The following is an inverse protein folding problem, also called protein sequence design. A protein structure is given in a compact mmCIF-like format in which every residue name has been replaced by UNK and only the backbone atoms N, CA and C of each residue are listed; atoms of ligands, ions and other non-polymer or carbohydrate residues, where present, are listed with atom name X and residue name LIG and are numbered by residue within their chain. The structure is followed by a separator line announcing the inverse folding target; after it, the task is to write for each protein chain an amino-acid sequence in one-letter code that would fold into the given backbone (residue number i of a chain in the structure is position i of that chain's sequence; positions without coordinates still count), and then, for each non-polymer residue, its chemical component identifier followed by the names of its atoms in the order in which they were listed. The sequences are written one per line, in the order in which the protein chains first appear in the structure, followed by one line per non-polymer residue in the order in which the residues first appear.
data_IF_869132843743
#
_entry.id   IF_869132843743
#
_cell.length_a   1.000
_cell.length_b   1.000
_cell.length_c   1.000
_cell.angle_alpha   90.00
_cell.angle_beta   90.00
_cell.angle_gamma   90.00
#
_symmetry.space_group_name_H-M   'P 1'
#
loop_
_entity.id
_entity.type
_entity.pdbx_description
1 polymer ?
#
# COMPACT_ATOMS: atom_id res chain seq x y z
N UNK A 1 -19.76 4.50 19.23
CA UNK A 1 -18.31 5.21 19.31
C UNK A 1 -17.75 3.77 19.80
N UNK A 2 -17.48 2.86 18.59
CA UNK A 2 -16.80 1.22 18.92
C UNK A 2 -16.20 0.83 17.99
N UNK A 3 -17.04 0.81 16.90
CA UNK A 3 -16.60 -0.49 15.62
C UNK A 3 -15.27 -0.69 15.11
N UNK A 4 -14.58 0.66 14.76
CA UNK A 4 -13.32 0.66 14.10
C UNK A 4 -12.10 1.07 14.86
N UNK A 5 -11.84 0.64 16.26
CA UNK A 5 -10.87 0.89 17.13
C UNK A 5 -10.54 -0.50 17.20
N UNK A 6 -9.39 -0.68 17.08
CA UNK A 6 -8.07 -1.95 16.98
C UNK A 6 -6.76 -1.99 18.25
N UNK A 7 -6.98 -2.81 18.31
CA UNK A 7 -5.66 -2.91 19.34
C UNK A 7 -4.19 -2.65 18.13
N UNK A 8 -4.09 -3.22 17.20
CA UNK A 8 -3.07 -3.37 16.16
C UNK A 8 -3.73 -3.46 15.03
N UNK A 9 -3.49 -2.55 13.93
CA UNK A 9 -3.28 -2.52 12.36
C UNK A 9 -2.36 -2.94 12.07
N UNK A 10 -2.59 -4.30 11.04
CA UNK A 10 -1.44 -4.81 10.12
C UNK A 10 -2.30 -4.42 8.56
N UNK A 11 -0.90 -3.64 8.00
CA UNK A 11 -0.86 -3.00 6.50
C UNK A 11 -0.09 -4.16 5.70
N UNK A 12 -1.16 -4.94 5.08
CA UNK A 12 -0.36 -6.15 4.07
C UNK A 12 -0.50 -7.38 4.39
N UNK A 13 -1.30 -8.40 3.26
CA UNK A 13 -1.54 -9.31 3.35
C UNK A 13 -0.41 -10.79 2.62
N UNK A 14 0.85 -10.48 3.01
CA UNK A 14 1.63 -10.98 3.10
C UNK A 14 2.14 -12.15 4.18
N UNK A 15 3.08 -13.02 4.04
CA UNK A 15 3.33 -13.80 4.65
C UNK A 15 3.97 -13.07 6.27
N UNK A 16 4.42 -11.83 5.90
CA UNK A 16 5.20 -11.43 7.15
C UNK A 16 3.61 -10.65 7.69
N UNK A 17 2.60 -10.04 7.04
CA UNK A 17 1.72 -10.09 7.94
C UNK A 17 0.50 -10.85 8.34
N UNK A 18 0.44 -11.75 7.79
CA UNK A 18 -0.48 -13.03 8.19
C UNK A 18 0.40 -13.59 9.22
N UNK A 19 1.49 -13.63 9.44
CA UNK A 19 2.53 -14.16 10.68
C UNK A 19 2.02 -13.13 11.95
N UNK A 20 1.69 -11.94 11.96
CA UNK A 20 1.47 -11.30 12.88
C UNK A 20 0.05 -10.97 13.08
N UNK A 21 -0.62 -10.72 12.16
CA UNK A 21 -2.32 -11.52 12.50
C UNK A 21 -2.40 -12.63 13.56
N UNK A 22 -2.10 -13.70 12.88
CA UNK A 22 -2.50 -14.77 13.76
C UNK A 22 -1.86 -15.00 15.17
N UNK A 23 -0.80 -14.27 14.98
CA UNK A 23 0.06 -14.27 16.28
C UNK A 23 -0.54 -13.69 17.67
N UNK A 24 -1.18 -12.21 16.91
CA UNK A 24 -1.89 -11.12 17.73
C UNK A 24 -3.07 -11.35 18.19
N UNK A 25 -3.69 -12.18 17.21
CA UNK A 25 -5.20 -13.04 17.65
C UNK A 25 -5.07 -14.15 18.25
N UNK A 26 -4.03 -14.77 18.68
CA UNK A 26 -3.45 -16.02 19.52
C UNK A 26 -3.31 -15.38 20.85
N UNK A 27 -2.60 -14.46 20.96
CA UNK A 27 -2.41 -13.44 22.37
C UNK A 27 -3.25 -12.15 22.55
N UNK A 28 -4.92 -12.89 22.37
CA UNK A 28 -6.25 -11.97 22.22
C UNK A 28 -6.12 -10.72 22.03
N UNK A 29 -5.20 -10.11 20.88
CA UNK A 29 -5.55 -8.70 20.68
C UNK A 29 -6.48 -8.34 19.60
N UNK A 30 -7.12 -7.67 19.42
CA UNK A 30 -7.96 -7.02 18.36
C UNK A 30 -7.55 -6.54 17.08
N UNK A 31 -7.31 -7.37 16.20
CA UNK A 31 -6.33 -7.06 15.04
C UNK A 31 -7.27 -7.18 13.59
N UNK A 32 -7.02 -5.21 12.87
CA UNK A 32 -7.30 -5.44 11.95
C UNK A 32 -6.50 -5.87 10.91
N UNK A 33 -6.82 -6.67 9.92
CA UNK A 33 -5.58 -6.98 8.37
C UNK A 33 -6.78 -6.09 7.14
N UNK A 34 -5.32 -4.77 7.25
CA UNK A 34 -5.57 -4.45 6.19
C UNK A 34 -4.93 -4.96 4.44
N UNK A 35 -5.78 -5.30 3.87
CA UNK A 35 -5.57 -6.44 2.61
C UNK A 35 -6.34 -5.62 1.21
N UNK A 36 -6.03 -4.85 0.75
CA UNK A 36 -6.94 -4.96 -1.09
C UNK A 36 -6.68 -5.48 -1.84
N UNK A 37 -6.13 -6.58 -1.83
CA UNK A 37 -5.93 -7.24 -3.14
C UNK A 37 -5.75 -8.79 -2.55
N UNK A 38 -5.51 -9.83 -3.40
CA UNK A 38 -5.28 -10.97 -3.19
C UNK A 38 -4.07 -10.78 -2.16
N UNK A 39 -3.97 -12.00 -1.13
CA UNK A 39 -3.17 -12.68 -0.23
C UNK A 39 -2.18 -12.51 -1.32
N UNK A 40 -0.92 -11.88 -0.99
CA UNK A 40 0.35 -11.54 -1.63
C UNK A 40 0.58 -12.20 -3.19
N UNK A 41 0.31 -12.10 -4.23
CA UNK A 41 0.24 -11.79 -5.83
C UNK A 41 1.29 -12.33 -6.38
N UNK A 42 2.09 -11.46 -5.73
CA UNK A 42 3.80 -11.98 -5.84
C UNK A 42 4.49 -13.30 -5.54
N UNK A 43 3.78 -13.81 -4.51
CA UNK A 43 3.88 -15.39 -3.89
C UNK A 43 3.24 -15.96 -4.82
N UNK A 44 1.72 -16.13 -4.97
CA UNK A 44 1.09 -16.63 -5.32
C UNK A 44 1.85 -16.90 -7.37
N UNK A 45 2.57 -16.31 -7.94
CA UNK A 45 3.03 -16.50 -8.88
C UNK A 45 4.18 -17.35 -8.80
N UNK A 46 4.55 -17.75 -7.83
CA UNK A 46 5.70 -18.78 -7.90
C UNK A 46 5.45 -20.22 -8.15
N UNK A 47 6.01 -20.35 -9.43
CA UNK A 47 5.17 -22.01 -9.89
C UNK A 47 6.24 -23.25 -8.60
N UNK A 48 6.59 -23.28 -8.07
CA UNK A 48 7.05 -24.20 -7.05
C UNK A 48 8.16 -23.17 -5.85
N UNK A 49 7.88 -23.95 -4.60
CA UNK A 49 8.72 -23.14 -3.33
C UNK A 49 8.80 -24.47 -2.86
N UNK A 50 10.09 -24.50 -2.71
CA UNK A 50 11.21 -25.91 -2.15
C UNK A 50 11.73 -25.13 -0.99
N UNK A 51 11.98 -23.85 -0.63
CA UNK A 51 13.14 -23.24 0.34
C UNK A 51 12.38 -22.81 1.91
N UNK A 52 10.72 -23.41 1.90
CA UNK A 52 9.99 -23.31 3.31
C UNK A 52 10.04 -24.40 3.71
N UNK A 53 10.95 -24.42 4.83
CA UNK A 53 10.92 -25.87 6.30
C UNK A 53 9.93 -26.42 6.15
N UNK A 54 9.67 -27.35 6.19
CA UNK A 54 7.97 -28.35 6.61
C UNK A 54 7.21 -28.20 5.60
N UNK A 55 7.41 -27.45 4.05
CA UNK A 55 6.47 -27.50 2.87
C UNK A 55 7.11 -27.81 1.74
N UNK A 56 7.87 -29.15 1.67
CA UNK A 56 8.66 -29.57 0.51
C UNK A 56 7.55 -29.57 -0.90
N UNK A 57 8.09 -28.67 -2.16
CA UNK A 57 7.68 -28.69 -3.33
C UNK A 57 6.40 -28.10 -3.41
N UNK A 58 5.75 -26.64 -2.86
CA UNK A 58 4.74 -26.35 -2.75
C UNK A 58 4.39 -25.35 -3.66
N UNK A 59 3.20 -25.27 -4.48
CA UNK A 59 3.43 -24.03 -5.36
C UNK A 59 2.88 -23.02 -4.92
N UNK A 60 3.60 -21.65 -4.87
CA UNK A 60 3.14 -20.39 -4.54
C UNK A 60 1.91 -20.26 -4.20
N UNK A 61 0.97 -20.63 -4.89
CA UNK A 61 -0.77 -21.06 -4.61
C UNK A 61 -1.00 -21.09 -3.41
N UNK A 62 -0.37 -22.62 -3.53
CA UNK A 62 -0.89 -23.42 -2.14
C UNK A 62 -0.13 -23.45 -0.96
N UNK A 63 0.85 -22.49 -1.15
CA UNK A 63 1.52 -22.06 0.09
C UNK A 63 0.99 -20.85 0.72
N UNK A 64 0.45 -20.09 0.36
CA UNK A 64 -0.29 -18.43 0.45
C UNK A 64 -1.69 -19.10 0.50
N UNK A 65 -2.45 -20.04 -0.01
CA UNK A 65 -3.54 -20.63 0.57
C UNK A 65 -3.31 -21.39 2.08
N UNK A 66 -2.72 -21.73 2.20
CA UNK A 66 -2.51 -22.41 3.81
C UNK A 66 -2.00 -21.50 4.91
N UNK A 67 -1.29 -20.43 4.28
CA UNK A 67 -1.20 -19.74 5.59
C UNK A 67 -2.39 -18.74 5.62
N UNK A 68 -2.76 -18.33 4.97
CA UNK A 68 -4.53 -17.00 4.39
C UNK A 68 -4.92 -18.03 5.06
N UNK A 69 -5.72 -19.47 5.17
CA UNK A 69 -5.93 -20.25 5.69
C UNK A 69 -6.48 -20.11 7.35
N UNK A 70 -4.95 -20.78 7.37
CA UNK A 70 -4.73 -20.36 9.08
C UNK A 70 -4.84 -19.15 9.66
N UNK A 71 -4.23 -18.21 8.86
CA UNK A 71 -4.74 -16.79 10.00
C UNK A 71 -6.14 -16.73 9.88
N UNK A 72 -7.15 -16.56 9.13
CA UNK A 72 -8.65 -16.64 8.77
C UNK A 72 -9.22 -17.32 9.91
N UNK A 73 -8.77 -18.69 9.97
CA UNK A 73 -9.33 -19.62 11.36
C UNK A 73 -9.44 -18.82 12.42
N UNK A 74 -8.80 -18.05 12.96
CA UNK A 74 -8.31 -17.19 13.93
C UNK A 74 -9.12 -15.57 13.91
N UNK A 75 -10.30 -15.44 13.00
CA UNK A 75 -11.01 -14.54 12.92
C UNK A 75 -10.88 -13.11 12.84
N UNK A 76 -9.85 -12.78 12.46
CA UNK A 76 -9.07 -11.24 12.28
C UNK A 76 -10.55 -10.38 11.95
N UNK A 77 -10.26 -9.10 12.07
CA UNK A 77 -10.79 -8.32 11.19
C UNK A 77 -10.70 -7.92 9.54
N UNK A 78 -10.90 -8.54 8.45
CA UNK A 78 -10.38 -8.36 7.08
C UNK A 78 -11.24 -6.96 6.71
N UNK A 79 -10.22 -6.47 6.62
CA UNK A 79 -10.90 -4.75 5.87
C UNK A 79 -9.65 -4.98 4.45
N UNK A 80 -10.63 -4.91 3.72
CA UNK A 80 -10.48 -5.07 2.01
C UNK A 80 -10.73 -4.20 1.64
N UNK A 81 -9.47 -3.30 2.28
CA UNK A 81 -9.46 -1.66 1.64
C UNK A 81 -7.76 -1.12 1.49
N UNK A 82 -7.40 -0.30 0.94
CA UNK A 82 -6.05 0.27 0.62
C UNK A 82 -5.64 1.50 1.71
N UNK A 83 -5.00 0.96 3.03
CA UNK A 83 -4.76 2.17 3.37
C UNK A 83 -3.38 3.52 2.46
N UNK A 84 -4.25 4.79 2.75
CA UNK A 84 -3.56 5.35 1.88
C UNK A 84 -2.82 6.28 2.90
N UNK A 85 -3.41 6.51 3.64
CA UNK A 85 -2.20 7.59 4.74
C UNK A 85 -2.18 6.97 6.24
N UNK A 86 -1.55 7.56 7.26
CA UNK A 86 -1.20 7.11 8.61
C UNK A 86 -1.19 8.49 9.49
N UNK A 87 -2.30 8.50 10.30
CA UNK A 87 -1.80 9.86 11.27
C UNK A 87 -1.50 9.77 12.66
N UNK A 88 -0.36 9.71 13.16
CA UNK A 88 -0.57 9.54 14.42
C UNK A 88 -1.58 10.55 15.15
N UNK A 89 -1.83 9.89 16.09
CA UNK A 89 -2.78 10.82 17.05
C UNK A 89 -2.02 10.76 18.97
N UNK A 90 -2.37 11.52 19.81
CA UNK A 90 -1.88 11.56 21.30
C UNK A 90 -2.03 9.91 21.82
N UNK A 91 -2.81 9.38 21.26
CA UNK A 91 -2.86 7.49 22.23
C UNK A 91 -2.69 6.60 20.63
N UNK A 92 -3.25 6.93 19.71
CA UNK A 92 -3.86 6.10 18.87
C UNK A 92 -3.11 6.58 17.37
N UNK A 93 -3.39 5.87 16.35
CA UNK A 93 -3.19 5.89 15.01
C UNK A 93 -4.67 6.07 14.33
N UNK A 94 -4.54 6.74 13.03
CA UNK A 94 -5.76 7.04 12.27
C UNK A 94 -5.43 6.59 10.93
N UNK A 95 -5.96 5.48 10.54
CA UNK A 95 -5.52 5.08 9.17
C UNK A 95 -6.65 5.48 7.82
N UNK A 96 -6.28 6.32 7.45
CA UNK A 96 -7.42 6.37 6.41
C UNK A 96 -7.72 5.53 4.99
N UNK A 97 -8.50 5.15 4.53
CA UNK A 97 -8.68 4.60 3.29
C UNK A 97 -9.43 5.35 2.78
N UNK A 98 -9.51 5.09 0.73
CA UNK A 98 -10.64 5.81 0.35
C UNK A 98 -12.20 5.59 1.01
N UNK A 99 -12.40 4.84 1.70
CA UNK A 99 -13.99 4.64 1.70
C UNK A 99 -14.04 5.28 3.28
N UNK A 100 -13.12 4.85 4.25
CA UNK A 100 -13.24 5.71 5.53
C UNK A 100 -12.28 5.44 6.64
N UNK A 101 -12.42 5.90 7.80
CA UNK A 101 -11.10 5.51 8.88
C UNK A 101 -11.35 4.99 9.98
N UNK A 102 -10.30 4.21 10.28
CA UNK A 102 -10.11 3.15 10.96
C UNK A 102 -8.86 3.60 12.59
N UNK A 103 -9.06 3.44 13.49
CA UNK A 103 -8.22 3.17 14.66
C UNK A 103 -7.30 2.33 14.96
N UNK A 104 -6.07 2.34 15.16
CA UNK A 104 -5.57 0.98 16.00
C UNK A 104 -4.27 1.62 17.12
N UNK A 105 -4.24 0.96 18.11
CA UNK A 105 -3.25 1.93 19.04
C UNK A 105 -1.35 1.49 19.05
N UNK A 106 -1.43 0.87 17.97
CA UNK A 106 -0.19 0.11 17.11
C UNK A 106 -0.59 -0.12 15.63
N UNK A 107 0.70 -0.20 14.93
CA UNK A 107 0.67 -0.35 13.34
C UNK A 107 1.87 -1.46 13.35
N UNK A 108 1.56 -2.68 12.24
CA UNK A 108 2.64 -2.83 11.83
C UNK A 108 2.56 -2.83 10.03
N UNK A 109 3.37 -2.35 9.58
CA UNK A 109 3.34 -2.10 8.06
C UNK A 109 4.28 -3.37 7.63
N UNK A 110 3.34 -3.90 6.49
CA UNK A 110 4.29 -5.34 5.93
C UNK A 110 3.61 -5.23 4.44
N UNK A 111 3.99 -4.02 3.72
CA UNK A 111 3.44 -3.76 2.55
C UNK A 111 4.17 -4.52 1.59
N UNK A 112 5.37 -4.98 1.74
CA UNK A 112 6.44 -5.72 1.05
C UNK A 112 7.09 -4.95 0.46
N UNK A 113 7.91 -5.10 -0.76
CA UNK A 113 8.55 -4.25 -1.67
C UNK A 113 7.77 -4.01 -2.69
N UNK A 114 7.85 -2.22 -2.28
CA UNK A 114 7.71 -1.19 -3.86
C UNK A 114 8.38 -1.35 -4.55
N UNK A 115 8.21 -1.97 -6.15
CA UNK A 115 8.99 -2.23 -7.15
C UNK A 115 8.80 -1.61 -7.88
N UNK A 116 9.09 -0.56 -7.87
CA UNK A 116 8.39 0.71 -8.84
C UNK A 116 9.56 2.07 -8.29
N UNK A 117 10.56 2.51 -9.46
CA UNK A 117 11.22 3.25 -9.49
C UNK A 117 10.03 4.31 -9.63
N UNK A 118 10.32 5.43 -8.59
CA UNK A 118 9.92 6.80 -9.05
C UNK A 118 10.06 7.54 -10.28
N UNK A 119 9.10 8.12 -10.75
CA UNK A 119 9.46 9.33 -11.47
C UNK A 119 10.60 10.05 -11.09
N UNK A 120 11.56 10.78 -12.33
CA UNK A 120 11.61 12.26 -12.12
C UNK A 120 10.85 13.23 -11.67
N UNK A 121 11.12 13.85 -10.61
CA UNK A 121 10.17 15.13 -10.62
C UNK A 121 8.68 14.59 -9.71
N UNK A 122 8.59 13.16 -9.17
CA UNK A 122 7.13 12.45 -8.42
C UNK A 122 7.12 12.93 -7.63
N UNK A 123 8.44 12.96 -6.56
CA UNK A 123 8.53 13.27 -4.90
C UNK A 123 8.17 14.86 -4.70
N UNK A 124 8.99 15.74 -5.71
CA UNK A 124 8.66 16.78 -5.45
C UNK A 124 7.45 17.75 -5.61
N UNK A 125 6.61 17.05 -6.57
CA UNK A 125 5.17 17.50 -6.66
C UNK A 125 4.45 16.73 -6.10
N UNK A 126 4.56 15.70 -4.82
CA UNK A 126 3.50 14.94 -4.46
C UNK A 126 2.64 16.04 -3.17
N UNK A 127 1.39 16.01 -3.44
CA UNK A 127 0.86 16.95 -2.44
C UNK A 127 0.24 18.27 -3.65
N UNK A 128 1.48 18.64 -3.78
CA UNK A 128 1.36 19.83 -5.44
C UNK A 128 1.05 19.55 -7.10
N UNK A 129 0.39 18.66 -7.47
CA UNK A 129 0.28 18.02 -8.48
C UNK A 129 -0.21 16.75 -8.61
N UNK A 130 1.00 15.39 -7.96
CA UNK A 130 1.11 14.07 -7.67
C UNK A 130 0.11 13.99 -6.76
N UNK A 131 -0.78 12.72 -7.25
CA UNK A 131 -1.41 12.29 -6.33
C UNK A 131 -1.53 10.91 -6.30
N UNK A 132 -1.81 9.99 -5.26
CA UNK A 132 -1.70 8.08 -5.33
C UNK A 132 -3.38 8.18 -5.23
N UNK A 133 -4.26 8.86 -5.17
CA UNK A 133 -5.51 8.71 -4.83
C UNK A 133 -6.51 9.52 -5.75
N UNK A 134 -6.86 9.27 -6.67
CA UNK A 134 -8.39 10.30 -7.76
C UNK A 134 -9.38 10.21 -7.29
N UNK A 135 -9.90 9.20 -6.22
CA UNK A 135 -11.33 9.99 -5.55
C UNK A 135 -10.81 11.09 -4.21
N UNK A 136 -10.03 10.94 -3.37
CA UNK A 136 -9.05 11.96 -2.77
C UNK A 136 -9.00 12.94 -3.24
N UNK A 137 -8.30 13.36 -3.91
CA UNK A 137 -7.95 14.42 -4.60
C UNK A 137 -8.73 15.09 -5.89
N UNK A 138 -9.12 13.97 -6.55
CA UNK A 138 -9.59 14.44 -8.04
C UNK A 138 -10.88 15.45 -7.63
N UNK A 139 -11.35 15.95 -6.41
CA UNK A 139 -12.12 17.03 -6.65
C UNK A 139 -11.52 18.67 -6.29
N UNK A 140 -9.72 18.48 -6.20
CA UNK A 140 -9.23 19.63 -6.77
C UNK A 140 -8.94 19.89 -8.26
N UNK A 141 -8.73 19.24 -9.06
CA UNK A 141 -8.76 19.25 -10.56
C UNK A 141 -9.71 19.03 -11.36
N UNK A 142 -11.29 19.51 -10.78
CA UNK A 142 -12.43 19.93 -11.32
C UNK A 142 -12.26 20.78 -12.57
N UNK A 143 -12.17 20.95 -13.57
CA UNK A 143 -12.36 21.33 -15.03
C UNK A 143 -10.67 21.52 -15.43
N UNK A 144 -10.02 21.10 -14.91
CA UNK A 144 -8.73 20.79 -15.60
C UNK A 144 -8.46 19.37 -16.00
N UNK A 145 -7.18 19.55 -16.91
CA UNK A 145 -6.60 18.39 -17.16
C UNK A 145 -5.36 17.51 -16.98
N UNK A 146 -5.99 16.02 -16.60
CA UNK A 146 -5.14 15.45 -15.35
C UNK A 146 -4.61 14.18 -16.33
N UNK A 147 -3.53 13.49 -16.06
CA UNK A 147 -2.79 12.55 -16.29
C UNK A 147 -3.26 10.93 -14.78
N UNK A 148 -3.40 9.97 -15.53
CA UNK A 148 -3.45 8.89 -14.95
C UNK A 148 -2.75 7.44 -15.28
N UNK A 149 -1.76 7.35 -14.81
CA UNK A 149 -0.99 6.72 -14.81
C UNK A 149 -1.34 5.24 -14.34
N UNK A 150 -1.49 4.30 -14.82
CA UNK A 150 -1.96 2.72 -13.94
C UNK A 150 -1.05 1.77 -14.44
N UNK A 151 -0.67 0.86 -12.93
CA UNK A 151 -0.28 -0.25 -13.45
C UNK A 151 -1.24 -1.46 -12.98
N UNK A 152 -2.63 -1.00 -12.45
CA UNK A 152 -3.42 -2.12 -12.48
C UNK A 152 -4.72 -1.90 -13.11
N UNK A 153 -5.11 -2.85 -13.79
CA UNK A 153 -6.31 -2.85 -14.52
C UNK A 153 -7.82 -2.00 -14.30
N UNK A 154 -8.31 -2.92 -12.89
CA UNK A 154 -9.55 -2.78 -12.41
C UNK A 154 -9.70 -1.29 -11.66
N UNK A 155 -8.52 -1.15 -10.73
CA UNK A 155 -8.31 0.25 -9.86
C UNK A 155 -7.94 1.42 -10.42
N UNK A 156 -7.23 0.75 -11.94
CA UNK A 156 -7.01 1.81 -12.55
C UNK A 156 -8.24 2.32 -13.59
N UNK A 157 -8.91 1.61 -13.70
CA UNK A 157 -10.28 2.09 -14.73
C UNK A 157 -11.06 2.95 -14.02
N UNK A 158 -11.40 2.35 -12.74
CA UNK A 158 -11.96 2.53 -11.77
C UNK A 158 -11.73 4.06 -11.81
N UNK A 159 -10.59 4.77 -11.10
CA UNK A 159 -10.37 5.64 -11.12
C UNK A 159 -10.42 6.91 -11.91
N UNK A 160 -9.88 6.23 -13.27
CA UNK A 160 -9.83 6.93 -14.56
C UNK A 160 -11.52 7.52 -14.99
N UNK A 161 -12.81 6.48 -14.67
CA UNK A 161 -13.97 6.69 -14.70
C UNK A 161 -14.18 7.87 -13.98
N UNK A 162 -13.83 7.92 -12.47
CA UNK A 162 -14.14 8.95 -11.36
C UNK A 162 -13.72 10.27 -12.14
N UNK A 163 -12.52 10.08 -12.13
CA UNK A 163 -11.78 11.42 -12.97
C UNK A 163 -12.53 11.97 -14.62
N UNK A 164 -13.22 11.64 -15.08
CA UNK A 164 -13.48 11.43 -16.32
C UNK A 164 -15.33 12.25 -16.25
N UNK A 165 -15.87 11.95 -14.39
CA UNK A 165 -16.76 12.94 -14.79
C UNK A 165 -16.52 14.13 -13.72
N UNK A 166 -14.97 14.53 -13.70
CA UNK A 166 -14.71 15.35 -12.67
C UNK A 166 -13.65 16.32 -13.11
N UNK A 167 -13.24 16.13 -14.56
CA UNK A 167 -12.02 16.62 -14.98
C UNK A 167 -12.35 17.41 -16.68
N UNK A 168 -11.80 18.53 -16.79
CA UNK A 168 -11.67 18.66 -18.47
C UNK A 168 -11.24 17.67 -19.58
N UNK A 169 -10.42 16.84 -18.90
CA UNK A 169 -10.10 16.10 -19.97
C UNK A 169 -8.70 15.02 -18.67
N UNK A 170 -8.98 13.60 -19.57
CA UNK A 170 -8.34 12.37 -18.43
C UNK A 170 -7.19 12.37 -19.49
N UNK A 171 -5.95 12.18 -19.23
CA UNK A 171 -5.48 11.03 -20.18
C UNK A 171 -5.04 9.94 -19.70
N UNK A 172 -5.43 8.63 -19.75
CA UNK A 172 -5.18 7.37 -18.95
C UNK A 172 -3.90 6.89 -19.84
N UNK A 173 -3.13 6.08 -19.31
CA UNK A 173 -1.73 5.66 -19.59
C UNK A 173 -1.60 4.41 -18.79
N UNK A 174 -2.98 3.09 -19.54
CA UNK A 174 -2.31 1.97 -18.87
C UNK A 174 -0.97 1.72 -19.18
N UNK A 175 -0.47 0.75 -17.55
CA UNK A 175 1.23 0.13 -17.64
C UNK A 175 1.12 -1.22 -17.80
N UNK A 176 -0.15 -2.02 -17.47
CA UNK A 176 -0.23 -3.34 -17.51
C UNK A 176 -0.27 -3.99 -18.75
N UNK A 177 0.03 -5.38 -18.74
CA UNK A 177 -0.55 -6.05 -19.94
C UNK A 177 -2.20 -6.12 -20.59
N UNK A 178 -2.53 -6.35 -21.36
CA UNK A 178 -4.00 -6.28 -22.09
C UNK A 178 -4.07 -4.92 -22.74
N UNK A 179 -5.39 -4.72 -23.19
CA UNK A 179 -6.14 -3.36 -23.29
C UNK A 179 -7.09 -2.79 -21.93
N UNK A 180 -7.19 -1.31 -22.27
CA UNK A 180 -7.98 -1.03 -20.98
C UNK A 180 -9.38 -1.35 -21.78
N UNK A 181 -10.31 -1.60 -20.67
CA UNK A 181 -11.68 -1.91 -21.01
C UNK A 181 -12.18 -0.46 -21.74
N UNK A 182 -13.48 -0.59 -22.08
CA UNK A 182 -14.54 0.58 -22.65
C UNK A 182 -14.24 1.59 -21.12
N UNK A 183 -13.80 2.44 -21.06
CA UNK A 183 -14.05 3.42 -20.39
C UNK A 183 -15.46 4.35 -20.54
N UNK A 184 -15.70 4.79 -19.69
CA UNK A 184 -17.76 5.71 -19.41
C UNK A 184 -17.47 6.60 -19.72
N UNK A 185 -16.69 7.62 -19.85
CA UNK A 185 -16.70 8.68 -20.36
C UNK A 185 -16.19 9.42 -21.56
N UNK A 186 -16.59 10.34 -22.08
CA UNK A 186 -16.12 10.58 -23.68
C UNK A 186 -14.84 11.52 -23.39
N UNK A 187 -14.71 11.85 -21.45
CA UNK A 187 -13.83 13.40 -21.76
C UNK A 187 -12.20 12.38 -21.15
N UNK A 188 -12.09 10.63 -21.17
CA UNK A 188 -10.96 9.90 -20.88
C UNK A 188 -10.40 9.51 -22.18
N UNK A 189 -9.10 10.12 -22.71
CA UNK A 189 -8.57 9.68 -23.56
C UNK A 189 -7.14 8.85 -23.40
N UNK A 190 -7.47 7.63 -23.96
CA UNK A 190 -6.44 6.44 -23.69
C UNK A 190 -5.21 6.54 -24.30
N UNK A 191 -4.35 6.17 -23.71
CA UNK A 191 -3.10 6.35 -24.23
C UNK A 191 -1.97 5.63 -24.28
N UNK A 192 -2.49 4.22 -25.15
CA UNK A 192 -1.67 3.18 -24.97
C UNK A 192 -0.29 2.80 -25.41
N UNK A 193 0.46 2.10 -24.79
CA UNK A 193 1.65 1.75 -25.12
C UNK A 193 2.71 3.19 -24.97
N UNK A 194 1.76 4.59 -24.57
CA UNK A 194 2.87 5.25 -24.22
C UNK A 194 3.29 5.53 -22.49
N UNK A 195 4.75 5.31 -22.66
CA UNK A 195 5.60 5.77 -21.22
C UNK A 195 6.03 6.49 -20.69
N UNK A 196 5.01 6.27 -19.44
CA UNK A 196 5.67 8.36 -18.60
C UNK A 196 7.18 7.62 -18.33
N UNK A 197 8.23 9.20 -18.04
CA UNK A 197 9.52 9.32 -17.75
C UNK A 197 9.53 10.44 -16.57
N UNK A 198 8.81 11.44 -16.54
CA UNK A 198 9.36 12.58 -15.49
C UNK A 198 8.13 13.23 -15.32
N UNK A 199 8.30 14.04 -14.75
CA UNK A 199 6.79 15.14 -13.74
C UNK A 199 7.46 16.44 -13.82
N UNK A 200 7.04 17.45 -14.66
CA UNK A 200 7.69 18.98 -14.81
C UNK A 200 6.68 20.09 -14.18
N UNK A 201 7.14 20.75 -13.67
CA UNK A 201 6.92 22.24 -13.72
C UNK A 201 7.38 23.17 -12.53
N UNK A 202 6.49 23.98 -12.70
CA UNK A 202 7.35 25.10 -11.24
C UNK A 202 6.62 25.65 -10.05
N UNK A 203 6.88 24.74 -8.59
CA UNK A 203 6.22 25.16 -7.61
C UNK A 203 4.93 24.17 -8.00
N UNK A 204 4.16 23.43 -8.97
CA UNK A 204 3.16 23.16 -9.09
C UNK A 204 3.30 21.96 -10.43
N UNK A 205 2.98 20.73 -10.46
CA UNK A 205 2.75 20.01 -11.78
C UNK A 205 1.89 20.80 -13.31
N UNK A 206 2.69 20.90 -13.81
CA UNK A 206 2.53 21.60 -15.63
C UNK A 206 2.17 20.42 -16.35
N UNK A 207 2.77 18.84 -16.09
CA UNK A 207 3.04 18.92 -17.26
C UNK A 207 3.68 16.97 -17.06
N UNK A 208 3.40 15.86 -17.87
CA UNK A 208 3.92 14.70 -18.00
C UNK A 208 4.62 14.39 -19.12
N UNK A 209 5.86 14.46 -19.19
CA UNK A 209 6.81 14.47 -20.23
C UNK A 209 6.93 12.22 -20.35
N UNK A 210 6.65 11.73 -21.27
CA UNK A 210 6.56 10.36 -21.71
C UNK A 210 7.45 10.29 -22.84
N UNK A 211 7.90 9.18 -23.54
CA UNK A 211 8.39 8.00 -24.54
C UNK A 211 8.22 9.38 -25.86
N UNK A 212 6.92 9.46 -26.18
CA UNK A 212 6.25 9.97 -27.27
C UNK A 212 6.16 11.17 -27.32
N UNK A 213 5.51 11.99 -26.37
CA UNK A 213 4.77 13.59 -26.18
C UNK A 213 5.14 14.10 -24.78
N UNK A 214 4.71 15.06 -24.72
CA UNK A 214 4.66 16.24 -23.26
C UNK A 214 3.36 16.05 -23.16
N UNK A 215 2.91 15.76 -22.35
CA UNK A 215 1.50 16.08 -22.18
C UNK A 215 1.11 17.20 -21.11
N UNK A 216 0.23 18.17 -21.58
CA UNK A 216 0.35 19.71 -20.55
C UNK A 216 -0.95 19.08 -19.63
N UNK A 217 -0.75 18.66 -18.26
CA UNK A 217 -1.41 18.54 -17.19
C UNK A 217 -1.86 19.08 -16.00
N UNK A 218 -2.60 19.36 -15.17
CA UNK A 218 -2.47 20.29 -14.28
C UNK A 218 -2.16 19.53 -12.79
N UNK A 219 -2.61 17.87 -13.36
CA UNK A 219 -2.41 16.77 -12.12
C UNK A 219 -2.07 15.36 -12.74
N UNK A 220 -1.17 14.81 -12.14
CA UNK A 220 -0.70 13.14 -12.25
C UNK A 220 -0.86 12.59 -11.36
N UNK A 221 -2.15 11.44 -11.76
CA UNK A 221 -2.71 10.38 -11.01
C UNK A 221 -1.81 9.33 -11.22
N UNK A 222 -1.17 8.68 -9.69
CA UNK A 222 -0.10 7.43 -10.37
C UNK A 222 -0.55 6.40 -9.39
N UNK A 223 -1.17 5.30 -9.99
CA UNK A 223 -2.09 4.25 -9.75
C UNK A 223 -0.68 2.75 -9.44
N UNK A 224 -0.61 2.86 -8.41
CA UNK A 224 0.69 1.41 -8.29
C UNK A 224 -0.03 0.79 -7.25
N UNK A 225 0.82 -1.11 -7.61
CA UNK A 225 0.35 -1.77 -6.57
C UNK A 225 0.71 -1.24 -5.06
N UNK A 226 1.73 -0.63 -4.94
CA UNK A 226 2.21 -0.24 -3.65
C UNK A 226 2.89 1.19 -3.99
N UNK A 227 2.70 2.13 -2.71
CA UNK A 227 2.88 3.01 -3.12
C UNK A 227 3.97 3.43 -2.57
N UNK A 228 5.43 4.28 -2.09
CA UNK A 228 6.38 4.62 -1.22
C UNK A 228 6.07 4.28 0.32
N UNK A 229 6.52 3.52 1.02
CA UNK A 229 6.24 3.70 2.51
C UNK A 229 6.11 5.34 3.46
N UNK A 230 6.86 5.85 2.86
CA UNK A 230 7.18 7.04 3.37
C UNK A 230 5.72 8.04 3.14
N UNK A 231 5.29 7.64 2.10
CA UNK A 231 4.16 8.35 1.62
C UNK A 231 2.56 7.71 2.50
N UNK A 232 2.91 6.98 2.58
CA UNK A 232 1.99 6.23 3.67
C UNK A 232 1.83 6.58 5.14
N UNK A 233 3.28 7.23 5.88
CA UNK A 233 3.28 7.72 7.07
C UNK A 233 4.79 8.69 6.93
N UNK A 234 4.01 10.04 7.16
CA UNK A 234 5.00 10.77 6.99
C UNK A 234 6.06 10.85 8.27
N UNK A 235 7.35 11.31 8.10
CA UNK A 235 8.93 10.98 9.20
C UNK A 235 9.21 9.69 9.05
N UNK A 236 8.65 8.69 8.37
CA UNK A 236 9.26 7.43 8.66
C UNK A 236 10.32 7.34 8.41
N UNK A 237 11.53 7.39 8.51
CA UNK A 237 12.81 7.10 7.97
C UNK A 237 12.90 5.91 7.69
N UNK A 238 13.84 5.99 6.45
CA UNK A 238 14.35 4.60 5.35
C UNK A 238 15.71 4.37 5.58
N UNK A 239 16.13 3.25 5.09
CA UNK A 239 17.64 3.09 4.75
C UNK A 239 16.94 2.32 3.38
N UNK A 240 17.71 3.54 2.64
CA UNK A 240 18.30 3.52 1.27
C UNK A 240 16.22 3.28 0.32
N UNK A 241 15.90 2.34 0.21
CA UNK A 241 14.08 2.12 -0.73
C UNK A 241 13.40 1.22 0.25
N UNK A 242 13.90 0.93 2.09
CA UNK A 242 13.68 -0.03 2.68
C UNK A 242 13.25 0.76 3.99
N UNK A 243 12.11 0.22 4.61
CA UNK A 243 11.95 0.99 5.95
C UNK A 243 13.05 0.55 7.07
N UNK A 244 13.48 1.59 7.47
CA UNK A 244 14.78 1.48 9.08
C UNK A 244 14.00 0.88 9.82
N UNK A 245 14.58 -0.31 10.80
CA UNK A 245 13.71 -0.57 11.59
C UNK A 245 15.06 -1.27 12.91
N UNK A 246 14.71 -1.22 14.08
CA UNK A 246 15.64 -1.95 15.07
C UNK A 246 15.07 -3.95 14.54
N UNK A 247 15.85 -3.99 15.83
CA UNK A 247 16.05 -5.69 15.95
C UNK A 247 14.97 -6.35 16.11
N UNK A 248 14.03 -5.45 16.79
CA UNK A 248 12.48 -5.58 17.48
C UNK A 248 11.01 -5.25 16.83
N UNK A 249 11.99 -4.69 15.68
CA UNK A 249 11.27 -4.77 14.21
C UNK A 249 10.28 -3.20 14.52
N UNK A 250 11.01 -2.41 15.28
CA UNK A 250 10.50 -0.55 15.99
C UNK A 250 11.00 0.20 15.14
N UNK A 251 10.33 0.80 14.53
CA UNK A 251 10.50 1.69 13.84
C UNK A 251 10.57 2.98 14.44
N UNK A 252 11.28 4.18 13.62
CA UNK A 252 11.40 5.59 14.75
C UNK A 252 10.56 6.33 14.94
N UNK A 253 9.45 5.85 14.53
CA UNK A 253 8.20 5.63 15.15
C UNK A 253 7.25 5.23 16.27
N UNK A 254 7.42 5.54 17.55
CA UNK A 254 7.06 5.05 18.68
C UNK A 254 5.43 4.16 18.49
N UNK A 255 4.82 3.00 18.47
CA UNK A 255 3.95 2.32 18.47
C UNK A 255 3.93 2.01 16.81
N UNK A 256 4.44 2.52 15.36
CA UNK A 256 4.89 1.69 14.33
C UNK A 256 5.91 0.62 14.67
N UNK A 257 5.54 -0.37 13.68
CA UNK A 257 6.44 -1.94 13.53
C UNK A 257 6.52 -2.10 11.98
N UNK A 258 7.32 -1.90 11.50
CA UNK A 258 7.57 -2.83 9.74
C UNK A 258 8.07 -3.99 9.91
N UNK A 259 7.78 -5.02 8.60
CA UNK A 259 8.09 -6.48 8.98
C UNK A 259 8.00 -7.05 7.57
N UNK A 260 8.88 -7.96 7.16
CA UNK A 260 8.74 -8.67 5.32
C UNK A 260 9.57 -7.63 4.62
N UNK A 261 9.71 -7.85 3.58
CA UNK A 261 10.26 -7.28 2.51
C UNK A 261 10.27 -5.76 2.38
N UNK A 262 9.23 -5.13 3.10
CA UNK A 262 9.23 -3.69 3.00
C UNK A 262 10.24 -3.26 3.95
N UNK A 263 11.41 -4.30 5.05
CA UNK A 263 11.82 -3.82 5.75
C UNK A 263 13.58 -4.58 5.50
N UNK A 264 13.91 -4.78 3.85
CA UNK A 264 14.68 -5.22 2.98
C UNK A 264 15.07 -6.39 2.83
N UNK A 265 16.12 -6.64 2.14
CA UNK A 265 16.89 -8.26 2.12
C UNK A 265 17.33 -8.81 3.19
N UNK A 266 17.29 -10.36 2.91
CA UNK A 266 16.58 -10.97 2.05
C UNK A 266 15.34 -11.54 1.87
N UNK A 267 15.10 -11.17 0.81
CA UNK A 267 13.52 -11.50 0.27
C UNK A 267 13.38 -12.92 0.66
N UNK A 268 12.90 -13.12 1.43
CA UNK A 268 12.86 -14.91 1.80
C UNK A 268 11.12 -15.51 2.68
N UNK A 269 10.83 -15.93 2.59
CA UNK A 269 8.70 -16.32 3.31
C UNK A 269 9.53 -16.70 4.49
N UNK A 270 10.78 -17.29 5.01
CA UNK A 270 10.98 -17.62 6.27
C UNK A 270 11.38 -16.42 7.18
N UNK A 271 12.28 -15.38 6.55
CA UNK A 271 12.30 -13.96 7.07
C UNK A 271 11.07 -13.45 7.21
N UNK A 272 10.46 -12.64 6.44
CA UNK A 272 8.89 -12.37 6.50
C UNK A 272 8.05 -12.82 7.96
N UNK A 273 7.59 -14.56 7.68
CA UNK A 273 6.80 -14.75 8.70
C UNK A 273 7.82 -14.48 9.71
N UNK A 274 9.18 -14.25 10.18
CA UNK A 274 9.48 -14.44 11.32
C UNK A 274 9.99 -12.92 11.86
N UNK A 275 9.88 -11.64 11.22
CA UNK A 275 9.99 -10.68 11.63
C UNK A 275 8.29 -10.26 11.74
N UNK A 276 7.58 -10.75 11.12
CA UNK A 276 6.05 -10.61 11.05
C UNK A 276 5.76 -11.23 12.54
N UNK A 277 6.48 -12.25 13.18
CA UNK A 277 6.31 -12.70 14.46
C UNK A 277 6.71 -11.13 15.33
N UNK A 278 7.93 -11.16 15.48
CA UNK A 278 8.34 -9.96 16.21
C UNK A 278 8.00 -8.47 16.08
N UNK A 279 7.78 -8.11 15.06
CA UNK A 279 7.06 -6.84 15.57
C UNK A 279 5.82 -6.98 15.86
N UNK A 280 4.97 -8.11 15.58
CA UNK A 280 3.46 -8.08 16.83
C UNK A 280 3.70 -8.20 18.19
N UNK A 281 5.14 -9.19 18.45
CA UNK A 281 5.10 -8.89 19.71
C UNK A 281 5.53 -7.76 20.82
N UNK A 282 6.64 -7.24 19.74
CA UNK A 282 6.88 -5.86 20.29
C UNK A 282 5.80 -4.97 20.21
N UNK A 283 4.55 -4.86 19.20
CA UNK A 283 3.60 -3.85 19.67
C UNK A 283 2.62 -4.50 20.72
N UNK A 284 2.77 -5.54 20.90
CA UNK A 284 1.66 -5.96 22.38
C UNK A 284 2.67 -5.62 23.62
N UNK A 285 3.88 -5.50 23.41
CA UNK A 285 5.03 -5.23 24.41
C UNK A 285 4.92 -3.75 24.66
N UNK A 286 4.94 -2.88 23.76
CA UNK A 286 4.48 -1.74 23.61
C UNK A 286 3.16 -1.21 23.93
N UNK A 287 1.71 -1.54 23.61
CA UNK A 287 0.57 -1.63 23.98
C UNK A 287 0.42 -2.16 26.00
N UNK A 288 1.18 -2.84 26.05
CA UNK A 288 0.93 -3.19 27.49
C UNK A 288 2.25 -2.37 28.23
N UNK A 289 3.42 -1.28 28.29
CA UNK A 289 3.44 -0.56 28.77
C UNK A 289 2.73 0.70 28.78
N UNK A 290 2.38 1.19 27.63
CA UNK A 290 1.34 2.24 27.51
C UNK A 290 -0.17 2.21 28.43
N UNK A 291 -0.55 1.40 28.67
CA UNK A 291 -1.72 0.47 29.43
C UNK A 291 -1.65 0.91 30.84
N UNK A 292 -0.21 0.94 31.14
CA UNK A 292 0.26 1.05 32.78
C UNK A 292 0.54 2.68 33.06
N UNK A 293 0.35 3.14 32.01
CA UNK A 293 0.78 4.80 32.31
C UNK A 293 -0.10 5.83 32.33
N UNK A 294 -1.17 5.08 32.29
CA UNK A 294 -2.88 5.27 31.72
C UNK A 294 -3.48 5.46 33.27
#
# INVERSE_FOLDING_TARGET
MGDNVFDIAVIGGGPAGLSAVLTGRIRNKTVALFNHLDFSPKLQKAHIVDNYLGMPEITGKGLMQQLSSHCMAHEPTLIKEKVVNIFPTDDKFTLLTPVQTYEAKAVIIATGVVATALFEGERNYLGRGVSYCATCDGMFYRDKDVAVISYTQEEGEHEANFLGEICRKVYYLPQYKGEAHKLRSESIEVKSGVRPKAIKGDGQVEGLVTDKEELKVSGVFILRQSDPVENILSGLELEGETIKVNRDMSTNIPGVFAAGDCTGKPWQIAKATGEGLVAVLSAITYLEKNSKQA
#
